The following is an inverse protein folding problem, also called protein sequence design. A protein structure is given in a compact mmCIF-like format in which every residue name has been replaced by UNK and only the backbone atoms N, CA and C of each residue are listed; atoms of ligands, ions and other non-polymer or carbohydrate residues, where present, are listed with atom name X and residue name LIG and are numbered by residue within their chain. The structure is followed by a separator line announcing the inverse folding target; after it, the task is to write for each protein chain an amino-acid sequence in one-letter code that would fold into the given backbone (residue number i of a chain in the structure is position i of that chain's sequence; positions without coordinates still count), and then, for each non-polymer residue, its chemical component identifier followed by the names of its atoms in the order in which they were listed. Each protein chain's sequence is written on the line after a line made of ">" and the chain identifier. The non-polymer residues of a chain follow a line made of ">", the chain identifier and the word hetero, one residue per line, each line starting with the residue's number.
data_IF_698471426694
#
_entry.id   IF_698471426694
#
_cell.length_a   1.000
_cell.length_b   1.000
_cell.length_c   1.000
_cell.angle_alpha   90.00
_cell.angle_beta   90.00
_cell.angle_gamma   90.00
#
_symmetry.space_group_name_H-M   'P 1'
#
loop_
_entity.id
_entity.type
_entity.pdbx_description
1 polymer ?
#
# COMPACT_ATOMS: atom_id res chain seq x y z
N UNK A 1 -0.63 9.45 -26.44
CA UNK A 1 -2.21 9.08 -26.64
C UNK A 1 -2.65 8.03 -26.20
N UNK A 2 -2.30 7.28 -27.27
CA UNK A 2 -2.54 5.63 -27.41
C UNK A 2 -2.64 4.45 -26.17
N UNK A 3 -1.85 5.21 -25.53
CA UNK A 3 -1.25 3.96 -24.59
C UNK A 3 -2.38 4.37 -23.22
N UNK A 4 -3.48 5.75 -23.26
CA UNK A 4 -4.19 6.01 -22.34
C UNK A 4 -5.70 5.54 -22.68
N UNK A 5 -5.92 5.92 -24.63
CA UNK A 5 -6.72 5.33 -24.70
C UNK A 5 -6.78 3.56 -24.48
N UNK A 6 -6.01 2.66 -24.87
CA UNK A 6 -5.64 1.08 -24.74
C UNK A 6 -6.25 0.92 -23.22
N UNK A 7 -5.61 2.03 -22.30
CA UNK A 7 -5.87 1.52 -20.71
C UNK A 7 -7.18 2.27 -20.30
N UNK A 8 -8.16 2.97 -21.27
CA UNK A 8 -9.32 3.43 -20.81
C UNK A 8 -9.83 2.05 -21.06
N UNK A 9 -9.92 1.75 -22.45
CA UNK A 9 -10.66 0.47 -22.91
C UNK A 9 -10.30 -0.72 -22.08
N UNK A 10 -9.17 -1.22 -21.50
CA UNK A 10 -9.02 -2.41 -20.32
C UNK A 10 -10.01 -2.09 -19.34
N UNK A 11 -10.23 -1.05 -18.91
CA UNK A 11 -10.67 -0.17 -17.46
C UNK A 11 -12.45 -0.20 -17.90
N UNK A 12 -12.92 -0.12 -19.30
CA UNK A 12 -14.07 -0.23 -19.78
C UNK A 12 -14.79 -1.49 -19.75
N UNK A 13 -13.47 -2.76 -20.15
CA UNK A 13 -14.05 -4.14 -19.96
C UNK A 13 -14.30 -4.84 -18.87
N UNK A 14 -13.66 -3.70 -17.75
CA UNK A 14 -13.81 -4.59 -16.68
C UNK A 14 -15.82 -4.73 -16.01
N UNK A 15 -16.18 -5.79 -15.45
CA UNK A 15 -17.37 -6.31 -15.26
C UNK A 15 -17.63 -6.43 -14.11
N UNK A 16 -19.06 -5.93 -13.75
CA UNK A 16 -19.45 -5.75 -12.55
C UNK A 16 -18.65 -6.77 -11.65
N UNK A 17 -19.60 -8.21 -12.54
CA UNK A 17 -18.71 -9.51 -11.51
C UNK A 17 -17.42 -9.49 -11.29
N UNK A 18 -16.52 -8.94 -12.05
CA UNK A 18 -15.11 -9.02 -11.90
C UNK A 18 -14.66 -7.81 -10.39
N UNK A 19 -15.62 -6.67 -10.49
CA UNK A 19 -15.87 -5.69 -9.19
C UNK A 19 -16.28 -5.98 -8.40
N UNK A 20 -17.39 -6.94 -8.59
CA UNK A 20 -17.49 -7.98 -7.09
C UNK A 20 -16.57 -8.74 -6.55
N UNK A 21 -15.90 -9.63 -7.77
CA UNK A 21 -14.49 -10.21 -6.75
C UNK A 21 -13.34 -9.34 -6.48
N UNK A 22 -13.07 -8.66 -6.56
CA UNK A 22 -12.74 -7.44 -6.33
C UNK A 22 -12.55 -6.93 -4.75
N UNK A 23 -13.87 -6.51 -4.55
CA UNK A 23 -14.21 -6.36 -3.58
C UNK A 23 -14.40 -7.14 -2.35
N UNK A 24 -14.57 -8.63 -3.01
CA UNK A 24 -14.39 -10.20 -2.07
C UNK A 24 -12.94 -10.11 -1.89
N UNK A 25 -12.04 -10.12 -2.49
CA UNK A 25 -10.36 -10.09 -2.34
C UNK A 25 -10.10 -8.60 -1.18
N UNK A 26 -10.39 -7.55 -1.53
CA UNK A 26 -10.76 -6.79 -0.52
C UNK A 26 -10.90 -6.64 1.23
N UNK A 27 -11.71 -7.98 1.46
CA UNK A 27 -11.84 -8.44 3.00
C UNK A 27 -10.38 -8.34 3.58
N UNK A 28 -9.62 -9.76 2.31
CA UNK A 28 -8.44 -10.35 2.98
C UNK A 28 -7.00 -10.07 1.91
N UNK A 29 -6.99 -8.68 1.64
CA UNK A 29 -6.18 -8.51 0.40
C UNK A 29 -4.80 -8.79 -0.10
N UNK A 30 -4.32 -9.59 -1.21
CA UNK A 30 -2.70 -9.86 -0.95
C UNK A 30 -1.97 -8.53 -1.10
N UNK A 31 -0.93 -8.45 -0.89
CA UNK A 31 -0.21 -7.00 -0.28
C UNK A 31 -0.53 -6.00 -1.79
N UNK A 32 0.24 -7.16 -2.62
CA UNK A 32 -0.20 -6.65 -4.56
C UNK A 32 -0.74 -5.67 -4.55
N UNK A 33 -2.17 -6.30 -4.19
CA UNK A 33 -3.62 -5.75 -4.26
C UNK A 33 -4.01 -4.58 -3.63
N UNK A 34 -3.64 -4.84 -2.20
CA UNK A 34 -3.30 -3.67 -0.89
C UNK A 34 -2.51 -2.39 -1.82
N UNK A 35 -1.58 -2.37 -2.25
CA UNK A 35 -0.51 -1.01 -2.88
C UNK A 35 -1.49 -0.84 -3.61
N UNK A 36 -1.65 -1.58 -4.99
CA UNK A 36 -2.41 -0.78 -6.16
C UNK A 36 -3.63 -0.28 -5.94
N UNK A 37 -4.39 -0.64 -4.84
CA UNK A 37 -5.73 -0.03 -4.32
C UNK A 37 -5.62 1.54 -3.83
N UNK A 38 -4.40 1.40 -3.17
CA UNK A 38 -4.11 2.42 -2.06
C UNK A 38 -3.62 3.42 -2.96
N UNK A 39 -2.04 3.33 -4.15
CA UNK A 39 -1.72 4.26 -5.24
C UNK A 39 -3.44 4.43 -6.17
N UNK A 40 -4.46 3.69 -6.89
CA UNK A 40 -5.18 3.92 -7.20
C UNK A 40 -5.77 5.33 -6.29
N UNK A 41 -6.16 4.82 -4.88
CA UNK A 41 -7.13 6.31 -4.54
C UNK A 41 -6.40 7.20 -4.09
N UNK A 42 -4.77 7.11 -3.49
CA UNK A 42 -3.92 8.64 -4.07
C UNK A 42 -4.10 9.24 -5.28
N UNK A 43 -4.25 8.50 -6.00
CA UNK A 43 -3.88 9.18 -7.94
C UNK A 43 -5.63 10.10 -7.31
N UNK A 44 -6.80 9.21 -7.75
CA UNK A 44 -8.20 9.63 -7.88
C UNK A 44 -8.50 10.75 -6.36
N UNK A 45 -7.92 10.78 -5.33
CA UNK A 45 -8.08 11.85 -4.61
C UNK A 45 -6.74 12.82 -3.99
N UNK A 46 -5.83 12.79 -5.34
CA UNK A 46 -4.81 13.80 -5.16
C UNK A 46 -4.58 15.50 -4.83
N UNK A 47 -5.97 15.77 -5.15
CA UNK A 47 -6.30 16.95 -4.90
C UNK A 47 -6.82 17.41 -3.33
N UNK A 48 -6.82 16.34 -2.47
CA UNK A 48 -7.16 16.18 -1.20
C UNK A 48 -5.26 17.11 -0.41
N UNK A 49 -4.17 16.54 -1.04
CA UNK A 49 -2.74 16.86 -1.02
C UNK A 49 -2.68 18.37 -1.30
N UNK A 50 -3.33 19.06 -1.87
CA UNK A 50 -2.85 19.89 -3.12
C UNK A 50 -2.68 21.30 -1.43
N UNK A 51 -1.54 21.99 -1.54
CA UNK A 51 -0.91 22.85 -0.68
C UNK A 51 -0.24 22.16 0.51
N UNK A 52 -0.34 20.99 0.85
CA UNK A 52 0.38 20.04 1.68
C UNK A 52 1.84 20.19 0.75
N UNK A 53 2.83 19.46 2.08
CA UNK A 53 4.75 19.44 1.58
C UNK A 53 4.48 17.74 1.39
N UNK A 54 3.76 16.91 2.56
CA UNK A 54 4.08 15.37 2.55
C UNK A 54 2.62 14.74 2.13
N UNK A 55 2.83 13.86 1.77
CA UNK A 55 1.95 12.96 1.51
C UNK A 55 2.18 11.66 2.80
N UNK A 56 1.37 11.64 3.30
CA UNK A 56 1.27 10.37 4.72
C UNK A 56 0.13 9.47 4.16
N UNK A 57 0.21 8.60 3.99
CA UNK A 57 -0.86 7.55 4.12
C UNK A 57 -0.35 6.82 5.20
N UNK A 58 -1.96 6.13 6.36
CA UNK A 58 -1.74 5.78 6.96
C UNK A 58 -2.40 4.31 6.87
N UNK A 59 -2.11 3.40 6.72
CA UNK A 59 -2.48 2.18 5.29
C UNK A 59 -3.65 1.83 6.35
N UNK A 60 -3.58 1.20 7.80
CA UNK A 60 -4.71 1.14 8.35
C UNK A 60 -6.34 1.92 8.33
N UNK A 61 -5.87 3.31 8.36
CA UNK A 61 -6.65 4.48 7.88
C UNK A 61 -7.23 4.27 6.80
N UNK A 62 -6.25 4.58 5.76
CA UNK A 62 -7.08 5.01 4.66
C UNK A 62 -8.00 3.48 3.42
N UNK A 63 -6.94 2.10 4.05
CA UNK A 63 -7.73 1.22 3.56
C UNK A 63 -9.46 1.37 3.65
N UNK A 64 -9.62 1.44 5.03
CA UNK A 64 -11.13 1.28 4.60
C UNK A 64 -12.14 3.01 3.84
N UNK A 65 -11.05 3.40 3.56
CA UNK A 65 -11.34 4.80 2.58
C UNK A 65 -11.46 4.33 1.27
N UNK A 66 -10.39 3.32 0.82
CA UNK A 66 -9.97 2.69 -0.46
C UNK A 66 -11.33 1.56 -0.96
N UNK A 67 -11.97 0.68 0.16
CA UNK A 67 -13.03 -0.10 0.18
C UNK A 67 -13.65 0.70 0.10
N UNK A 68 -14.36 1.64 0.47
CA UNK A 68 -15.37 2.90 0.26
C UNK A 68 -15.43 3.19 -0.81
N UNK A 69 -14.74 3.47 -1.98
CA UNK A 69 -14.11 3.74 -3.24
C UNK A 69 -14.71 2.44 -3.52
N UNK A 70 -14.42 1.47 -3.88
CA UNK A 70 -14.34 0.34 -4.78
C UNK A 70 -15.71 0.39 -4.67
N UNK A 71 -16.99 0.49 -3.83
CA UNK A 71 -18.22 0.08 -3.71
C UNK A 71 -19.05 1.01 -3.80
N UNK A 72 -18.47 2.24 -4.72
CA UNK A 72 -19.19 3.06 -5.32
C UNK A 72 -19.51 2.98 -6.39
N UNK A 73 -20.69 3.29 -7.14
CA UNK A 73 -20.96 2.83 -8.85
C UNK A 73 -20.23 3.67 -9.66
N UNK A 74 -20.39 4.98 -8.81
CA UNK A 74 -19.14 6.05 -10.11
C UNK A 74 -17.75 5.52 -9.97
N UNK A 75 -17.14 4.30 -9.37
CA UNK A 75 -15.50 4.32 -9.19
C UNK A 75 -14.97 4.00 -10.49
N UNK A 76 -15.98 3.46 -11.48
CA UNK A 76 -15.14 3.29 -12.71
C UNK A 76 -15.41 4.21 -13.98
N UNK A 77 -16.36 5.09 -13.72
CA UNK A 77 -16.13 6.33 -14.29
C UNK A 77 -15.58 7.84 -13.67
N UNK A 78 -15.08 7.35 -12.24
CA UNK A 78 -14.50 8.46 -11.86
C UNK A 78 -12.66 8.20 -12.12
N UNK A 79 -12.37 6.73 -12.64
CA UNK A 79 -11.15 6.12 -13.71
C UNK A 79 -11.17 7.03 -14.96
N UNK A 80 -12.10 6.48 -15.57
CA UNK A 80 -11.97 7.23 -16.93
C UNK A 80 -12.09 8.34 -17.35
N UNK A 81 -12.88 9.13 -16.16
CA UNK A 81 -12.64 10.45 -16.36
C UNK A 81 -11.89 11.06 -15.49
N UNK A 82 -10.70 10.86 -15.21
CA UNK A 82 -10.00 11.12 -14.17
C UNK A 82 -8.64 12.34 -15.30
N UNK A 83 -8.38 13.45 -14.96
CA UNK A 83 -7.93 14.86 -15.85
C UNK A 83 -6.37 14.53 -15.04
N UNK A 84 -5.24 14.10 -15.51
CA UNK A 84 -3.68 13.78 -14.99
C UNK A 84 -3.29 15.71 -14.37
N UNK A 85 -4.09 16.75 -15.32
CA UNK A 85 -3.64 17.82 -14.30
C UNK A 85 -3.68 18.26 -13.51
N UNK A 86 -4.22 17.75 -12.48
CA UNK A 86 -5.11 17.27 -11.07
C UNK A 86 -3.58 17.57 -10.15
N UNK A 87 -2.63 16.52 -10.65
CA UNK A 87 -1.50 15.96 -10.16
C UNK A 87 -0.97 17.22 -10.19
N UNK A 88 -0.92 18.22 -11.10
CA UNK A 88 0.05 19.30 -10.94
C UNK A 88 0.26 20.26 -9.44
N UNK A 89 -1.17 20.64 -8.79
CA UNK A 89 -1.24 20.98 -7.86
C UNK A 89 -0.72 19.84 -6.98
N UNK A 90 -0.16 18.80 -6.91
CA UNK A 90 0.05 17.95 -6.06
C UNK A 90 1.41 16.92 -6.39
N UNK A 91 2.26 17.87 -7.06
CA UNK A 91 3.98 16.94 -7.72
C UNK A 91 4.69 15.80 -6.50
N UNK A 92 3.90 16.08 -4.94
CA UNK A 92 4.65 15.22 -4.47
C UNK A 92 4.16 13.83 -4.00
N UNK A 93 2.60 13.81 -4.51
CA UNK A 93 1.92 12.47 -4.91
C UNK A 93 2.48 11.67 -5.58
N UNK A 94 3.02 12.29 -7.09
CA UNK A 94 3.98 11.44 -7.93
C UNK A 94 4.98 10.63 -7.14
N UNK A 95 5.79 12.02 -6.72
CA UNK A 95 7.38 11.04 -6.10
C UNK A 95 6.66 10.01 -5.36
N UNK A 96 5.74 10.24 -4.25
CA UNK A 96 5.25 9.11 -3.43
C UNK A 96 5.10 7.85 -3.99
N UNK A 97 3.99 7.71 -5.31
CA UNK A 97 4.08 6.91 -6.10
C UNK A 97 5.18 5.93 -6.77
N UNK A 98 5.66 6.80 -7.46
CA UNK A 98 7.13 6.50 -7.72
C UNK A 98 8.11 5.62 -6.73
N UNK A 99 8.50 6.28 -5.67
CA UNK A 99 8.76 5.37 -4.54
C UNK A 99 8.28 4.14 -4.02
N UNK A 100 6.51 4.31 -3.90
CA UNK A 100 6.07 2.98 -3.67
C UNK A 100 6.30 1.68 -4.83
N UNK A 101 6.18 2.30 -6.27
CA UNK A 101 7.03 1.30 -7.08
C UNK A 101 8.15 1.20 -7.75
N UNK A 102 8.74 1.59 -7.34
CA UNK A 102 10.68 1.10 -7.39
C UNK A 102 10.63 0.59 -6.40
N UNK A 103 9.95 -0.76 -6.07
CA UNK A 103 10.47 -2.15 -5.75
C UNK A 103 11.06 -2.56 -6.89
N UNK A 104 12.72 -3.14 -5.88
CA UNK A 104 13.96 -3.55 -6.99
C UNK A 104 13.48 -5.16 -6.76
N UNK A 105 13.75 -5.98 -7.54
CA UNK A 105 13.20 -7.03 -7.77
C UNK A 105 14.29 -8.22 -7.17
N UNK A 106 15.31 -7.51 -6.99
CA UNK A 106 16.80 -7.72 -6.33
C UNK A 106 16.53 -8.73 -4.81
N UNK A 107 15.10 -8.61 -4.13
CA UNK A 107 15.06 -8.75 -2.36
C UNK A 107 14.51 -10.33 -3.17
N UNK A 108 14.65 -11.48 -3.95
CA UNK A 108 14.50 -12.63 -4.34
C UNK A 108 16.31 -13.65 -4.48
N UNK A 109 17.48 -13.25 -3.58
CA UNK A 109 18.17 -13.61 -2.85
C UNK A 109 18.82 -14.01 -1.57
N UNK A 110 17.46 -14.17 -0.64
CA UNK A 110 18.38 -14.74 0.41
C UNK A 110 17.13 -15.46 1.11
N UNK A 111 17.00 -16.53 0.82
CA UNK A 111 16.68 -17.75 1.30
C UNK A 111 16.90 -19.71 0.25
N UNK A 112 18.16 -19.67 0.35
CA UNK A 112 18.83 -20.45 -0.31
C UNK A 112 20.23 -20.92 0.65
N UNK A 113 20.57 -20.61 1.85
CA UNK A 113 21.51 -21.12 2.20
C UNK A 113 21.94 -21.07 3.72
N UNK A 114 21.40 -22.75 4.42
CA UNK A 114 22.08 -23.04 4.86
C UNK A 114 21.30 -24.40 5.70
N UNK A 115 21.69 -25.40 5.45
CA UNK A 115 21.90 -26.69 5.86
C UNK A 115 22.52 -26.53 7.26
N UNK A 116 21.95 -27.00 8.10
CA UNK A 116 22.24 -27.63 9.43
C UNK A 116 23.51 -27.49 10.22
N UNK A 117 23.07 -26.52 11.26
CA UNK A 117 23.62 -26.46 12.49
C UNK A 117 22.69 -26.24 13.73
N UNK A 118 22.23 -27.20 14.67
CA UNK A 118 22.24 -27.18 16.14
C UNK A 118 21.43 -26.16 16.76
N UNK A 119 20.73 -26.44 17.47
CA UNK A 119 20.07 -25.62 18.71
C UNK A 119 21.08 -25.08 19.81
N UNK A 120 21.08 -23.81 20.15
CA UNK A 120 21.76 -23.43 20.47
C UNK A 120 20.50 -22.61 22.08
N UNK A 121 20.81 -24.09 22.80
CA UNK A 121 20.03 -23.48 24.34
C UNK A 121 20.78 -21.97 24.66
N UNK A 122 19.59 -21.16 24.82
CA UNK A 122 19.72 -20.30 25.33
C UNK A 122 20.04 -19.90 26.62
N UNK A 123 20.75 -20.15 27.14
CA UNK A 123 21.35 -20.06 28.85
C UNK A 123 20.72 -18.28 29.53
N UNK A 124 19.11 -18.82 30.21
CA UNK A 124 18.88 -17.83 31.07
C UNK A 124 19.82 -16.80 32.03
N UNK A 125 20.65 -15.80 31.67
CA UNK A 125 21.35 -15.29 32.74
C UNK A 125 20.20 -14.42 33.37
N UNK A 126 19.90 -15.10 34.45
CA UNK A 126 19.64 -14.00 36.12
C UNK A 126 20.52 -13.27 36.14
N UNK A 127 20.38 -11.93 35.71
CA UNK A 127 21.07 -10.39 36.32
C UNK A 127 20.62 -10.65 37.88
N UNK A 128 20.93 -11.10 38.78
CA UNK A 128 20.24 -10.35 40.62
C UNK A 128 20.83 -9.34 40.44
N UNK A 129 19.40 -8.34 40.93
CA UNK A 129 19.58 -7.00 41.24
C UNK A 129 19.52 -7.08 42.45
N UNK A 130 20.73 -6.50 42.78
CA UNK A 130 21.42 -5.54 43.82
C UNK A 130 20.13 -5.55 45.16
N UNK A 131 20.27 -5.82 46.09
CA UNK A 131 19.09 -5.50 47.09
C UNK A 131 20.08 -4.56 47.85
N UNK A 132 19.92 -3.13 48.20
CA UNK A 132 20.60 -1.98 49.05
C UNK A 132 19.80 -2.15 49.93
N UNK A 133 20.22 -2.29 51.78
CA UNK A 133 20.24 -1.81 53.11
C UNK A 133 19.48 -0.41 53.06
N UNK A 134 18.85 -0.27 54.00
CA UNK A 134 18.40 0.62 55.33
C UNK A 134 19.06 -0.21 56.32
N UNK A 135 19.57 0.19 57.46
CA UNK A 135 20.02 1.27 58.11
C UNK A 135 19.35 1.47 59.49
N UNK A 136 20.32 0.88 60.60
CA UNK A 136 20.12 1.59 61.82
C UNK A 136 21.19 0.83 62.60
#
# INVERSE_FOLDING_TARGET
>A
SDRRLAAAEEVRRISKQQLAEIRQLARHPAPVLKSSLLLLWLLLNSERFRGRSTVHVDEAKDWHKCVRMLRDEGFTAQILNYDPSVLEGAPHVVAHVESMMSFDPDDEEASSEVAGKRPRIFSRSRSLTQIQAPGD
#
